data_IF_672235917143
#
_entry.id   IF_672235917143
#
_cell.length_a   1.000
_cell.length_b   1.000
_cell.length_c   1.000
_cell.angle_alpha   90.00
_cell.angle_beta   90.00
_cell.angle_gamma   90.00
#
_symmetry.space_group_name_H-M   'P 1'
#
loop_
_entity.id
_entity.type
_entity.pdbx_description
1 polymer ?
#
# COMPACT_ATOMS: atom_id res chain seq x y z
N UNK A 1 -12.53 -19.46 -4.91
CA UNK A 1 -11.81 -18.91 -6.39
C UNK A 1 -10.54 -17.80 -5.94
N UNK A 2 -9.27 -18.16 -6.36
CA UNK A 2 -8.06 -17.46 -6.08
C UNK A 2 -8.10 -15.82 -7.01
N UNK A 3 -8.62 -14.46 -6.31
CA UNK A 3 -8.46 -13.20 -7.46
C UNK A 3 -7.36 -12.95 -7.36
N UNK A 4 -6.36 -13.68 -8.68
CA UNK A 4 -5.25 -13.20 -8.67
C UNK A 4 -5.38 -12.54 -10.19
N UNK A 5 -5.12 -11.06 -9.54
CA UNK A 5 -5.18 -10.00 -11.04
C UNK A 5 -3.85 -10.29 -11.60
N UNK A 6 -4.09 -10.73 -13.00
CA UNK A 6 -3.14 -10.08 -13.68
C UNK A 6 -3.04 -9.26 -14.34
N UNK A 7 -1.71 -8.23 -14.14
CA UNK A 7 -1.34 -6.93 -14.28
C UNK A 7 -1.38 -6.72 -16.00
N UNK A 8 -2.61 -5.94 -16.61
CA UNK A 8 -2.64 -5.77 -18.09
C UNK A 8 -2.67 -4.02 -17.91
N UNK A 9 -2.76 -3.60 -19.23
CA UNK A 9 -2.45 -2.23 -19.68
C UNK A 9 -3.87 -1.91 -19.31
N UNK A 10 -4.78 -2.39 -19.96
CA UNK A 10 -6.04 -1.85 -19.46
C UNK A 10 -6.08 -1.67 -17.54
N UNK A 11 -5.48 -2.83 -17.13
CA UNK A 11 -5.79 -2.37 -15.27
C UNK A 11 -4.72 -0.95 -14.89
N UNK A 12 -3.27 -1.14 -15.70
CA UNK A 12 -2.83 0.43 -15.36
C UNK A 12 -3.12 1.64 -15.46
N UNK A 13 -3.99 1.49 -16.59
CA UNK A 13 -4.74 2.86 -17.38
C UNK A 13 -6.20 2.82 -16.36
N UNK A 14 -6.66 1.96 -15.84
CA UNK A 14 -7.52 1.82 -14.44
C UNK A 14 -7.30 2.37 -13.33
N UNK A 15 -6.15 2.02 -12.90
CA UNK A 15 -5.35 2.57 -12.02
C UNK A 15 -4.76 3.56 -12.07
N UNK A 16 -4.87 4.16 -12.79
CA UNK A 16 -4.20 5.91 -13.17
C UNK A 16 -5.99 6.86 -13.16
N UNK A 17 -6.62 6.41 -13.78
CA UNK A 17 -8.23 6.83 -13.97
C UNK A 17 -8.63 6.58 -12.23
N UNK A 18 -8.19 5.72 -11.54
CA UNK A 18 -8.38 5.70 -9.82
C UNK A 18 -7.81 6.77 -9.19
N UNK A 19 -6.25 7.00 -9.54
CA UNK A 19 -5.72 8.00 -9.28
C UNK A 19 -4.51 7.03 -7.99
N UNK A 20 -4.23 5.99 -8.37
CA UNK A 20 -3.72 5.11 -7.32
C UNK A 20 -2.14 5.45 -7.51
N UNK A 21 -1.51 5.63 -6.56
CA UNK A 21 0.18 6.48 -6.03
C UNK A 21 -0.24 7.83 -5.97
N UNK A 22 -1.37 8.06 -6.06
CA UNK A 22 -1.37 9.67 -5.90
C UNK A 22 -1.44 10.38 -4.50
N UNK A 23 -2.24 11.24 -3.82
CA UNK A 23 -2.26 11.78 -2.52
C UNK A 23 -1.00 11.84 -1.83
N UNK A 24 -1.65 12.25 -0.40
CA UNK A 24 -0.54 12.67 0.19
C UNK A 24 -0.82 11.71 2.13
N UNK A 25 -0.55 11.25 3.02
CA UNK A 25 -1.10 11.18 4.15
C UNK A 25 -2.27 10.57 4.24
N UNK A 26 -3.10 10.83 4.61
CA UNK A 26 -4.55 10.29 4.83
C UNK A 26 -5.29 10.08 3.40
N UNK A 27 -4.76 10.68 2.82
CA UNK A 27 -5.75 10.51 0.98
C UNK A 27 -4.71 9.91 0.20
N UNK A 28 -3.57 9.36 0.32
CA UNK A 28 -2.62 8.81 -0.67
C UNK A 28 -3.40 7.12 -0.34
N UNK A 29 -3.59 6.87 -1.73
CA UNK A 29 -3.84 5.48 -2.53
C UNK A 29 -2.68 4.86 -3.10
N UNK A 30 -2.56 3.78 -1.97
CA UNK A 30 -1.36 2.81 -2.51
C UNK A 30 -1.65 2.00 -3.85
N UNK A 31 -0.89 1.87 -4.96
CA UNK A 31 -0.84 1.42 -6.40
C UNK A 31 -1.64 -0.26 -6.12
N UNK A 32 -1.08 -0.83 -4.87
CA UNK A 32 -1.57 -2.26 -4.79
C UNK A 32 -2.23 -2.32 -3.48
N UNK A 33 -3.25 -3.42 -3.71
CA UNK A 33 -4.21 -3.68 -1.79
C UNK A 33 -3.83 -4.80 -2.22
N UNK A 34 -4.04 -5.46 -0.13
CA UNK A 34 -3.98 -6.56 -0.45
C UNK A 34 -4.85 -7.98 -0.70
N UNK A 35 -6.24 -7.14 -0.88
CA UNK A 35 -7.29 -7.79 -1.70
C UNK A 35 -6.99 -8.14 -2.96
N UNK A 36 -5.70 -7.75 -4.14
CA UNK A 36 -5.77 -8.20 -5.28
C UNK A 36 -5.02 -8.96 -5.55
N UNK A 37 -4.28 -9.99 -4.24
CA UNK A 37 -3.60 -10.66 -4.61
C UNK A 37 -3.59 -11.92 -3.44
N UNK A 38 -3.67 -12.96 -3.94
CA UNK A 38 -3.74 -14.18 -2.88
C UNK A 38 -2.42 -14.46 -2.66
N UNK A 39 -2.47 -14.15 -1.12
CA UNK A 39 -1.31 -14.48 -0.79
C UNK A 39 -0.29 -15.76 -0.50
N UNK A 40 0.94 -15.94 -0.67
CA UNK A 40 1.66 -17.33 -0.26
C UNK A 40 2.16 -16.66 0.73
N UNK A 41 2.23 -15.52 1.66
CA UNK A 41 2.46 -15.40 2.52
C UNK A 41 1.72 -14.38 3.68
N UNK A 42 1.98 -13.55 4.72
CA UNK A 42 1.36 -12.63 5.32
C UNK A 42 1.35 -11.33 4.73
N UNK A 43 -0.14 -10.87 4.67
CA UNK A 43 -0.37 -9.86 4.32
C UNK A 43 -1.22 -9.51 5.38
N UNK A 44 -1.08 -8.14 6.00
CA UNK A 44 -1.81 -7.17 7.03
C UNK A 44 -2.02 -5.88 6.60
N UNK A 45 -3.14 -5.61 6.63
CA UNK A 45 -3.81 -4.39 7.07
C UNK A 45 -3.24 -3.27 8.59
N UNK A 46 -2.58 -2.51 8.36
CA UNK A 46 -2.31 -1.74 9.70
C UNK A 46 -2.67 -0.52 9.94
N UNK A 47 -3.42 0.03 11.20
CA UNK A 47 -3.53 1.36 10.97
C UNK A 47 -2.13 1.98 11.51
N UNK A 48 -2.15 3.26 10.80
CA UNK A 48 -0.66 4.37 10.80
C UNK A 48 -1.13 5.52 11.70
N UNK A 49 -0.83 5.34 12.60
CA UNK A 49 -1.35 6.54 13.47
C UNK A 49 -0.55 7.95 12.94
N UNK A 50 0.31 8.35 12.53
CA UNK A 50 1.23 9.56 12.09
C UNK A 50 0.14 9.56 10.91
N UNK A 51 -0.39 9.02 10.27
CA UNK A 51 -0.90 9.23 8.74
C UNK A 51 -2.84 9.16 8.99
N UNK A 52 -2.84 8.47 10.33
CA UNK A 52 -4.49 8.06 10.34
C UNK A 52 -5.19 7.30 9.60
N UNK A 53 -4.28 6.56 8.54
CA UNK A 53 -4.97 5.85 7.84
C UNK A 53 -4.75 4.16 7.63
N UNK A 54 -5.11 3.22 7.16
CA UNK A 54 -4.58 1.88 7.25
C UNK A 54 -3.81 1.78 5.71
N UNK A 55 -2.38 1.43 6.08
CA UNK A 55 -1.59 0.66 5.26
C UNK A 55 -1.70 -0.93 5.00
N UNK A 56 -1.28 -1.40 3.69
CA UNK A 56 -1.37 -2.57 2.92
C UNK A 56 -0.09 -2.96 3.17
N UNK A 57 0.39 -4.17 4.18
CA UNK A 57 2.06 -4.26 4.18
C UNK A 57 1.41 -5.98 3.89
N UNK A 58 2.45 -6.13 3.12
CA UNK A 58 2.75 -7.78 2.12
C UNK A 58 3.55 -8.82 2.74
N UNK A 59 4.19 -8.17 3.48
CA UNK A 59 5.27 -8.88 4.44
C UNK A 59 5.47 -8.43 6.11
N UNK A 60 6.02 -9.62 6.93
CA UNK A 60 6.24 -9.10 7.45
C UNK A 60 7.55 -8.41 8.32
N UNK A 61 8.30 -8.16 6.96
CA UNK A 61 9.59 -7.03 6.72
C UNK A 61 8.99 -6.00 6.72
N UNK A 62 8.20 -6.12 5.93
CA UNK A 62 7.27 -4.76 5.62
C UNK A 62 6.63 -3.96 6.92
N UNK A 63 5.80 -4.65 7.66
CA UNK A 63 4.93 -4.52 8.54
C UNK A 63 6.31 -3.69 10.11
N UNK A 64 7.33 -4.62 9.93
CA UNK A 64 8.54 -4.43 10.81
C UNK A 64 8.80 -2.83 10.28
N UNK A 65 9.33 -2.35 9.18
CA UNK A 65 9.39 -1.14 8.65
C UNK A 65 8.58 -0.11 8.97
N UNK A 66 7.31 -0.13 8.44
CA UNK A 66 6.48 0.28 9.00
C UNK A 66 6.01 1.05 10.36
N UNK A 67 6.38 0.22 11.20
CA UNK A 67 6.36 0.10 12.68
C UNK A 67 7.89 1.12 12.84
N UNK A 68 8.98 0.60 12.35
CA UNK A 68 10.37 1.61 12.43
C UNK A 68 9.98 3.19 12.01
N UNK A 69 9.23 3.17 10.89
CA UNK A 69 8.26 4.41 10.29
C UNK A 69 7.86 4.96 11.13
N UNK A 70 6.89 4.81 12.06
CA UNK A 70 5.55 4.81 12.42
C UNK A 70 6.51 5.80 13.96
N UNK A 71 7.31 5.45 14.28
CA UNK A 71 8.02 5.55 15.57
C UNK A 71 9.09 6.24 15.51
N UNK A 72 9.53 6.68 14.23
CA UNK A 72 10.56 7.86 13.70
C UNK A 72 10.02 9.07 13.91
N UNK A 73 10.75 10.01 14.50
CA UNK A 73 10.05 11.69 15.07
C UNK A 73 10.33 12.39 13.42
N UNK A 74 11.10 11.81 12.76
CA UNK A 74 11.29 12.62 11.08
C UNK A 74 10.64 12.13 10.10
N UNK A 75 10.21 11.51 10.58
CA UNK A 75 9.08 10.82 9.55
C UNK A 75 7.63 11.47 9.43
N UNK A 76 7.04 12.30 8.46
CA UNK A 76 5.92 12.84 8.48
C UNK A 76 4.91 12.13 7.43
N UNK A 77 5.01 11.11 6.76
CA UNK A 77 4.47 10.35 5.73
C UNK A 77 5.19 8.90 5.28
N UNK A 78 4.19 8.19 5.23
CA UNK A 78 4.49 6.70 5.13
C UNK A 78 3.89 6.28 3.68
N UNK A 79 3.86 6.21 2.10
CA UNK A 79 3.47 5.80 1.37
C UNK A 79 3.82 4.80 0.65
N UNK A 80 3.39 3.70 1.63
CA UNK A 80 3.41 2.05 1.07
C UNK A 80 3.21 1.89 -0.23
N UNK A 81 3.71 1.01 -1.49
CA UNK A 81 3.78 0.28 -2.62
C UNK A 81 3.63 1.67 -3.28
N UNK A 82 4.67 2.89 -3.28
CA UNK A 82 4.68 3.47 -4.11
C UNK A 82 4.93 3.15 -5.81
N UNK A 83 4.18 3.31 -6.80
CA UNK A 83 4.36 3.38 -7.93
C UNK A 83 5.84 3.85 -8.74
N UNK A 84 6.57 3.54 -9.30
CA UNK A 84 7.92 4.32 -10.28
C UNK A 84 7.26 4.46 -11.70
N UNK A 85 6.48 4.85 -12.77
CA UNK A 85 5.86 4.98 -13.41
C UNK A 85 6.48 5.95 -14.10
#
# INVERSE_FOLDING_TARGET
MSRYSKLTEEKIIQYEKEGRGKGTGQNYNPQIKVQEFASKGTMTRTFGEKVQRQHDVFSNLEKACLYIMEYNLHVVDIREQYPLN
#
